data_IF_678653358816
#
_entry.id   IF_678653358816
#
_cell.length_a   1.000
_cell.length_b   1.000
_cell.length_c   1.000
_cell.angle_alpha   90.00
_cell.angle_beta   90.00
_cell.angle_gamma   90.00
#
_symmetry.space_group_name_H-M   'P 1'
#
loop_
_entity.id
_entity.type
_entity.pdbx_description
1 polymer ?
#
# COMPACT_ATOMS: atom_id res chain seq x y z
N UNK A 1 10.33 12.40 -7.78
CA UNK A 1 9.47 11.54 -8.75
C UNK A 1 8.05 12.64 -9.24
N UNK A 2 7.30 13.40 -8.83
CA UNK A 2 6.32 14.24 -9.50
C UNK A 2 6.82 14.96 -10.81
N UNK A 3 8.03 15.55 -10.51
CA UNK A 3 8.23 16.54 -11.57
C UNK A 3 8.68 15.39 -13.39
N UNK A 4 9.55 14.23 -12.94
CA UNK A 4 9.78 13.40 -13.68
C UNK A 4 8.66 12.91 -14.15
N UNK A 5 7.82 12.36 -13.65
CA UNK A 5 6.21 12.12 -13.88
C UNK A 5 6.08 13.00 -15.15
N UNK A 6 5.65 14.31 -14.59
CA UNK A 6 5.24 15.40 -15.48
C UNK A 6 5.96 15.68 -17.05
N UNK A 7 7.47 15.24 -16.90
CA UNK A 7 7.72 15.70 -18.00
C UNK A 7 7.71 14.35 -18.21
N UNK A 8 7.61 13.29 -18.71
CA UNK A 8 7.28 11.92 -19.11
C UNK A 8 5.77 12.15 -20.03
N UNK A 9 5.00 12.83 -19.18
CA UNK A 9 3.51 12.93 -20.44
C UNK A 9 3.70 13.93 -21.45
N UNK A 10 4.91 14.96 -21.26
CA UNK A 10 5.21 16.09 -22.57
C UNK A 10 5.55 15.31 -23.72
N UNK A 11 6.34 14.02 -23.87
CA UNK A 11 6.35 12.97 -25.37
C UNK A 11 5.68 12.06 -24.90
N UNK A 12 5.54 12.35 -26.61
CA UNK A 12 5.29 11.33 -27.02
C UNK A 12 5.43 9.52 -27.47
N UNK A 13 4.87 8.70 -27.93
CA UNK A 13 4.82 7.13 -28.20
C UNK A 13 4.51 6.51 -26.41
N UNK A 14 4.70 4.97 -26.62
CA UNK A 14 4.08 4.19 -25.87
C UNK A 14 5.03 4.30 -24.96
N UNK A 15 4.83 4.35 -23.35
CA UNK A 15 5.86 4.31 -21.85
C UNK A 15 5.43 2.87 -21.35
N UNK A 16 6.31 2.88 -20.55
CA UNK A 16 6.44 2.12 -19.49
C UNK A 16 6.96 2.12 -18.72
N UNK A 17 6.04 2.93 -17.25
CA UNK A 17 6.39 3.85 -16.23
C UNK A 17 6.46 3.15 -14.88
N UNK A 18 7.27 2.54 -14.21
CA UNK A 18 7.66 1.89 -12.87
C UNK A 18 7.79 3.07 -11.95
N UNK A 19 6.74 2.56 -10.85
CA UNK A 19 7.18 3.71 -9.80
C UNK A 19 7.02 2.58 -8.71
N UNK A 20 7.76 2.64 -8.11
CA UNK A 20 8.00 2.31 -6.32
C UNK A 20 7.79 3.27 -5.39
N UNK A 21 6.86 3.33 -4.70
CA UNK A 21 6.63 4.57 -3.70
C UNK A 21 6.61 6.03 -3.90
N UNK A 22 5.35 6.14 -4.47
CA UNK A 22 5.12 8.04 -4.99
C UNK A 22 4.56 8.87 -4.00
N UNK A 23 4.90 8.60 -2.70
CA UNK A 23 4.13 9.48 -1.68
C UNK A 23 4.26 10.32 -0.71
N UNK A 24 6.06 11.15 -0.98
CA UNK A 24 6.64 11.69 -0.29
C UNK A 24 5.87 13.24 0.06
N UNK A 25 4.73 13.19 -0.76
CA UNK A 25 3.44 14.12 -0.32
C UNK A 25 3.23 14.36 1.24
N UNK A 26 2.98 15.07 1.81
CA UNK A 26 3.14 14.45 3.52
C UNK A 26 1.51 14.87 3.82
N UNK A 27 0.58 15.41 3.15
CA UNK A 27 -0.64 15.10 3.03
C UNK A 27 -1.32 14.04 2.29
N UNK A 28 -2.02 12.81 2.61
CA UNK A 28 -2.69 11.89 1.82
C UNK A 28 -3.51 12.09 0.82
N UNK A 29 -4.47 13.29 1.53
CA UNK A 29 -5.66 13.44 0.42
C UNK A 29 -5.55 14.30 -0.80
N UNK A 30 -4.37 15.10 -0.28
CA UNK A 30 -3.76 16.05 -1.84
C UNK A 30 -2.95 15.13 -2.41
N UNK A 31 -2.27 14.07 -2.34
CA UNK A 31 -1.60 13.42 -2.84
C UNK A 31 -2.29 12.61 -3.76
N UNK A 32 -3.49 11.86 -2.86
CA UNK A 32 -4.28 10.68 -4.11
C UNK A 32 -4.53 11.76 -5.03
N UNK A 33 -5.12 12.56 -4.63
CA UNK A 33 -5.69 13.74 -5.71
C UNK A 33 -4.72 14.08 -6.81
N UNK A 34 -3.33 13.91 -6.72
CA UNK A 34 -2.42 14.48 -7.94
C UNK A 34 -1.88 13.37 -8.43
N UNK A 35 -1.83 12.26 -7.73
CA UNK A 35 -1.10 10.90 -8.76
C UNK A 35 -2.36 10.50 -9.05
N UNK A 36 -3.68 10.73 -8.95
CA UNK A 36 -4.70 9.78 -9.21
C UNK A 36 -5.21 10.83 -11.02
N UNK A 37 -4.74 12.34 -10.92
CA UNK A 37 -4.79 13.27 -12.21
C UNK A 37 -3.52 12.68 -13.06
N UNK A 38 -2.51 12.44 -12.64
CA UNK A 38 -0.98 12.16 -13.31
C UNK A 38 -1.55 10.63 -14.08
N UNK A 39 -1.85 9.74 -13.04
CA UNK A 39 -2.16 8.56 -13.93
C UNK A 39 -3.53 8.66 -14.38
N UNK A 40 -4.44 9.45 -14.62
CA UNK A 40 -5.42 9.18 -16.03
C UNK A 40 -4.77 9.90 -16.90
N UNK A 41 -3.95 10.96 -16.91
CA UNK A 41 -3.67 11.72 -18.12
C UNK A 41 -2.29 10.49 -18.27
N UNK A 42 -1.93 10.26 -18.05
CA UNK A 42 -0.94 8.76 -18.46
C UNK A 42 -1.46 7.59 -19.12
N UNK A 43 -2.93 7.17 -18.82
CA UNK A 43 -3.89 6.36 -19.01
C UNK A 43 -4.44 6.79 -20.67
N UNK A 44 -4.95 7.72 -20.55
CA UNK A 44 -5.13 8.76 -21.69
C UNK A 44 -4.15 8.66 -23.16
N UNK A 45 -2.90 8.57 -22.43
CA UNK A 45 -1.94 8.49 -23.52
C UNK A 45 -1.64 7.27 -24.27
N UNK A 46 -1.95 6.36 -23.44
CA UNK A 46 -2.22 4.62 -24.11
C UNK A 46 -0.68 4.03 -22.98
N UNK A 47 -0.24 4.82 -22.38
CA UNK A 47 1.24 4.36 -21.19
C UNK A 47 0.39 3.41 -20.31
N UNK A 48 1.74 2.47 -19.99
CA UNK A 48 1.42 1.61 -19.06
C UNK A 48 2.11 1.83 -18.18
N UNK A 49 1.65 2.15 -16.69
CA UNK A 49 1.82 2.52 -15.35
C UNK A 49 1.94 1.48 -14.42
N UNK A 50 2.85 1.37 -13.76
CA UNK A 50 2.55 0.26 -12.67
C UNK A 50 3.57 1.05 -11.37
N UNK A 51 2.39 0.89 -10.14
CA UNK A 51 2.63 1.48 -9.10
C UNK A 51 2.31 1.05 -7.98
N UNK A 52 3.77 0.73 -7.18
CA UNK A 52 3.74 0.59 -6.25
C UNK A 52 3.47 1.64 -4.53
N UNK A 53 2.18 1.09 -3.70
CA UNK A 53 1.76 2.11 -3.41
C UNK A 53 0.96 1.99 -1.95
N UNK A 54 1.38 2.31 -0.65
CA UNK A 54 0.06 1.89 0.47
C UNK A 54 -1.20 2.87 0.11
N UNK A 55 -1.72 3.44 -0.82
CA UNK A 55 -2.50 4.64 -1.43
C UNK A 55 -3.69 3.68 -2.04
N UNK A 56 -3.68 2.27 -2.23
CA UNK A 56 -4.43 1.08 -3.54
C UNK A 56 -5.92 1.41 -2.91
N UNK A 57 -6.27 1.66 -1.96
CA UNK A 57 -7.57 1.88 -1.55
C UNK A 57 -8.18 3.12 -2.47
N UNK A 58 -7.38 4.15 -1.91
CA UNK A 58 -7.88 5.75 -2.11
C UNK A 58 -7.89 5.80 -3.73
N UNK A 59 -6.87 5.71 -4.06
CA UNK A 59 -6.39 5.67 -5.92
C UNK A 59 -7.56 4.39 -6.45
N UNK A 60 -7.79 3.50 -5.71
CA UNK A 60 -8.85 2.74 -6.64
C UNK A 60 -10.35 3.98 -6.41
N UNK A 61 -10.57 4.30 -5.85
CA UNK A 61 -11.65 5.56 -5.78
C UNK A 61 -11.24 6.08 -7.28
N UNK A 62 -10.09 6.83 -7.55
CA UNK A 62 -10.14 8.04 -8.12
C UNK A 62 -9.87 7.05 -9.69
N UNK A 63 -9.23 5.92 -9.55
CA UNK A 63 -9.17 5.43 -10.85
C UNK A 63 -10.16 4.14 -10.73
N UNK A 64 -11.06 4.02 -11.31
CA UNK A 64 -11.74 2.50 -11.23
C UNK A 64 -11.54 1.44 -12.72
N UNK A 65 -10.92 2.10 -14.00
CA UNK A 65 -10.08 1.67 -14.64
C UNK A 65 -8.69 0.58 -14.05
N UNK A 66 -8.52 1.17 -13.18
CA UNK A 66 -7.00 0.47 -12.83
C UNK A 66 -7.27 -0.43 -11.98
N UNK A 67 -6.29 -1.42 -12.07
CA UNK A 67 -6.40 -2.56 -11.16
C UNK A 67 -5.73 -2.45 -10.14
N UNK A 68 -6.34 -3.37 -8.90
CA UNK A 68 -5.42 -3.05 -7.27
C UNK A 68 -5.07 -4.78 -7.31
N UNK A 69 -3.95 -4.73 -7.16
CA UNK A 69 -2.86 -6.42 -6.95
C UNK A 69 -2.49 -6.16 -5.41
N UNK A 70 -3.08 -7.11 -4.45
CA UNK A 70 -2.21 -7.34 -3.08
C UNK A 70 -1.68 -7.80 -2.74
N UNK A 71 -0.69 -7.44 -2.05
CA UNK A 71 0.24 -8.65 -1.01
C UNK A 71 -0.72 -8.85 0.43
N UNK A 72 -0.28 -10.14 1.01
CA UNK A 72 -0.61 -9.84 2.40
C UNK A 72 -0.22 -10.94 3.02
N UNK A 73 0.70 -10.83 4.55
CA UNK A 73 0.90 -11.81 5.52
C UNK A 73 -0.12 -12.44 6.08
N UNK A 74 0.50 -13.56 6.44
CA UNK A 74 -0.26 -14.94 6.76
C UNK A 74 0.02 -15.17 7.66
N UNK A 75 0.79 -14.41 8.83
CA UNK A 75 0.93 -14.65 10.24
C UNK A 75 2.74 -15.06 11.07
N UNK A 76 2.71 -15.22 11.87
CA UNK A 76 3.97 -15.30 12.45
C UNK A 76 4.10 -16.54 12.37
N UNK A 77 6.04 -16.60 11.94
CA UNK A 77 6.28 -18.22 11.92
C UNK A 77 6.52 -18.71 13.51
N UNK A 78 7.07 -19.80 14.23
CA UNK A 78 7.54 -19.95 15.15
C UNK A 78 8.77 -19.76 15.62
N UNK A 79 9.12 -18.41 15.55
CA UNK A 79 10.10 -17.51 15.68
C UNK A 79 9.70 -16.25 15.85
N UNK A 80 8.78 -16.22 15.45
CA UNK A 80 8.06 -14.82 16.10
C UNK A 80 7.89 -13.45 14.62
N UNK A 81 8.62 -14.38 13.18
CA UNK A 81 8.80 -13.60 11.69
C UNK A 81 7.64 -13.09 11.15
N UNK A 82 7.36 -12.27 10.41
CA UNK A 82 6.22 -12.17 9.86
C UNK A 82 6.39 -12.69 8.52
N UNK A 83 5.08 -13.88 8.44
CA UNK A 83 4.94 -14.25 7.25
C UNK A 83 4.39 -13.27 6.24
N UNK A 84 4.92 -13.28 4.71
CA UNK A 84 4.00 -13.09 3.95
C UNK A 84 4.20 -13.06 2.27
N UNK A 85 2.93 -13.59 2.17
CA UNK A 85 2.84 -13.90 0.69
C UNK A 85 2.92 -12.66 -0.26
N UNK A 86 4.53 -12.86 -1.16
CA UNK A 86 4.63 -11.57 -1.37
C UNK A 86 4.07 -11.64 -3.15
N UNK A 87 3.44 -12.60 -3.32
CA UNK A 87 2.69 -12.99 -4.54
C UNK A 87 1.54 -11.99 -4.80
N UNK A 88 1.35 -10.98 -5.82
CA UNK A 88 0.28 -10.20 -5.70
C UNK A 88 -0.85 -11.15 -6.27
N UNK A 89 -1.74 -10.86 -5.46
CA UNK A 89 -3.30 -11.07 -6.17
C UNK A 89 -4.15 -10.09 -6.64
N UNK A 90 -4.43 -10.57 -7.86
CA UNK A 90 -4.97 -9.72 -8.54
C UNK A 90 -6.32 -9.85 -8.18
N UNK A 91 -6.45 -8.17 -8.53
CA UNK A 91 -8.10 -7.48 -8.40
C UNK A 91 -7.98 -7.44 -6.46
N UNK A 92 -7.24 -8.22 -5.75
CA UNK A 92 -7.24 -7.64 -4.21
C UNK A 92 -6.71 -6.82 -3.85
N UNK A 93 -7.75 -5.98 -2.94
CA UNK A 93 -6.32 -4.92 -2.48
C UNK A 93 -5.69 -5.30 -1.25
N UNK A 94 -4.26 -5.39 -1.40
CA UNK A 94 -3.67 -5.48 -0.28
C UNK A 94 -3.96 -5.02 0.88
N UNK A 95 -4.24 -5.59 2.50
CA UNK A 95 -4.14 -5.79 3.95
C UNK A 95 -3.15 -5.16 4.42
N UNK A 96 -3.06 -4.01 5.22
CA UNK A 96 -2.23 -4.18 6.47
C UNK A 96 -2.81 -4.88 7.56
N UNK A 97 -1.51 -5.88 8.00
CA UNK A 97 -1.98 -6.69 9.23
C UNK A 97 -1.42 -6.21 10.63
N UNK A 98 -1.71 -4.96 10.97
CA UNK A 98 -0.97 -4.25 12.07
C UNK A 98 -1.01 -5.55 13.26
N UNK A 99 -1.95 -6.06 13.27
CA UNK A 99 -1.99 -6.96 14.74
C UNK A 99 -0.98 -7.94 14.90
N UNK A 100 -0.89 -8.41 13.92
CA UNK A 100 0.41 -9.51 13.53
C UNK A 100 1.99 -8.62 14.64
N UNK A 101 1.96 -7.65 14.23
CA UNK A 101 2.98 -6.75 14.77
C UNK A 101 2.68 -6.76 16.13
N UNK A 102 1.74 -6.42 16.46
CA UNK A 102 1.08 -6.13 18.24
C UNK A 102 0.73 -7.88 18.24
N UNK A 103 0.92 -8.76 18.39
CA UNK A 103 0.69 -9.90 18.44
C UNK A 103 2.45 -10.60 18.92
N UNK A 104 3.08 -10.23 17.94
CA UNK A 104 4.35 -10.52 18.44
C UNK A 104 5.16 -10.00 19.51
N UNK A 105 4.67 -8.41 19.67
CA UNK A 105 5.03 -7.59 20.64
C UNK A 105 4.82 -8.29 21.90
N UNK A 106 3.22 -8.39 22.09
CA UNK A 106 2.87 -9.23 23.33
C UNK A 106 3.32 -10.53 23.93
N UNK A 107 3.50 -11.70 22.23
CA UNK A 107 4.64 -12.87 22.74
C UNK A 107 5.91 -12.37 23.12
N UNK A 108 6.64 -11.38 23.12
CA UNK A 108 8.18 -10.98 23.38
C UNK A 108 8.39 -10.39 24.54
N UNK A 109 7.09 -9.63 25.15
CA UNK A 109 6.95 -9.06 26.79
C UNK A 109 6.52 -9.53 27.55
N UNK A 110 6.61 -8.98 29.29
CA UNK A 110 6.39 -9.71 30.07
C UNK A 110 5.85 -8.36 31.03
N UNK A 111 5.11 -8.72 32.22
CA UNK A 111 4.37 -7.75 33.21
C UNK A 111 3.70 -6.83 31.88
N UNK A 112 3.66 -5.63 33.02
CA UNK A 112 2.73 -4.42 32.33
C UNK A 112 2.65 -4.22 31.09
N UNK A 113 3.83 -4.29 30.02
CA UNK A 113 4.19 -4.10 29.16
C UNK A 113 3.63 -5.33 28.06
N UNK A 114 3.30 -6.66 28.41
CA UNK A 114 2.35 -7.79 27.67
C UNK A 114 1.19 -7.15 27.68
N UNK A 115 0.64 -6.79 29.11
CA UNK A 115 -1.48 -6.66 28.92
C UNK A 115 -1.11 -4.95 27.75
N UNK A 116 -0.33 -4.32 28.26
CA UNK A 116 -0.76 -3.12 26.69
C UNK A 116 -1.17 -3.84 25.61
N UNK A 117 0.04 -4.34 25.40
CA UNK A 117 0.03 -4.62 23.97
C UNK A 117 -0.92 -6.29 23.36
N UNK A 118 -1.18 -6.63 24.81
CA UNK A 118 -2.08 -7.57 24.74
C UNK A 118 -3.95 -6.83 24.53
N UNK A 119 -4.13 -5.46 25.69
CA UNK A 119 -5.07 -4.94 25.01
C UNK A 119 -5.09 -4.05 23.72
N UNK A 120 -3.88 -3.83 23.62
CA UNK A 120 -4.14 -3.14 21.94
C UNK A 120 -4.49 -4.37 20.90
N UNK A 121 -3.97 -5.78 21.04
CA UNK A 121 -4.72 -6.74 20.31
C UNK A 121 -5.90 -6.53 20.36
N UNK A 122 -6.99 -6.92 21.79
CA UNK A 122 -7.90 -7.06 21.55
C UNK A 122 -8.62 -6.22 21.18
N UNK A 123 -8.54 -5.04 20.96
CA UNK A 123 -9.25 -3.65 20.16
C UNK A 123 -9.28 -4.01 18.88
N UNK A 124 -8.08 -4.73 18.26
CA UNK A 124 -8.14 -4.95 16.40
C UNK A 124 -9.24 -6.10 16.42
N UNK A 125 -10.00 -7.24 17.21
CA UNK A 125 -10.67 -8.17 17.31
C UNK A 125 -12.16 -7.89 17.40
N UNK A 126 -12.46 -6.41 17.97
CA UNK A 126 -13.81 -5.65 18.21
C UNK A 126 -14.16 -4.65 17.02
N UNK A 127 -13.61 -5.01 15.78
CA UNK A 127 -13.65 -4.16 14.50
C UNK A 127 -14.06 -4.91 13.84
#
# INVERSE_FOLDING_TARGET
ALKAFARSLTKDGKKLILIDEFEAITEPGAAVKIIGELLKMAYEKGFYVVIVSHLGEDLRKELPFARVDGIEAQGLDENLNLIVDRQPKFGVLGKSTPELIVERLAKKKRGKEKEIFERILNAFKEC
#
